data_IF_185501865413
#
_entry.id   IF_185501865413
#
_cell.length_a   1.000
_cell.length_b   1.000
_cell.length_c   1.000
_cell.angle_alpha   90.00
_cell.angle_beta   90.00
_cell.angle_gamma   90.00
#
_symmetry.space_group_name_H-M   'P 1'
#
loop_
_entity.id
_entity.type
_entity.pdbx_description
1 polymer ?
#
# COMPACT_ATOMS: atom_id res chain seq x y z
N UNK A 1 14.93 -38.07 -18.02
CA UNK A 1 14.01 -37.28 -18.95
C UNK A 1 12.16 -37.15 -18.27
N UNK A 2 12.19 -37.81 -17.35
CA UNK A 2 10.79 -37.68 -16.60
C UNK A 2 10.61 -36.84 -15.78
N UNK A 3 11.37 -37.12 -14.57
CA UNK A 3 11.61 -36.03 -13.48
C UNK A 3 11.61 -34.55 -13.89
N UNK A 4 12.84 -34.22 -15.18
CA UNK A 4 13.50 -32.74 -15.89
C UNK A 4 11.67 -32.35 -16.55
N UNK A 5 10.84 -33.55 -17.41
CA UNK A 5 9.72 -32.89 -17.84
C UNK A 5 8.47 -31.87 -16.24
N UNK A 6 8.81 -33.24 -15.74
CA UNK A 6 8.12 -32.72 -13.91
C UNK A 6 8.59 -31.72 -13.55
N UNK A 7 9.71 -31.22 -13.46
CA UNK A 7 10.14 -29.74 -12.85
C UNK A 7 9.83 -28.58 -13.49
N UNK A 8 9.78 -29.00 -14.87
CA UNK A 8 9.14 -27.73 -15.50
C UNK A 8 8.03 -27.33 -15.56
N UNK A 9 7.05 -28.56 -16.22
CA UNK A 9 5.92 -28.55 -15.94
C UNK A 9 5.21 -28.18 -14.18
N UNK A 10 5.64 -28.60 -13.33
CA UNK A 10 5.88 -27.49 -12.39
C UNK A 10 5.66 -26.56 -11.86
N UNK A 11 7.20 -25.76 -12.51
CA UNK A 11 7.49 -24.35 -12.93
C UNK A 11 6.36 -23.44 -13.77
N UNK A 12 6.37 -24.04 -14.89
CA UNK A 12 5.23 -23.45 -16.09
C UNK A 12 3.47 -23.30 -14.71
N UNK A 13 3.41 -24.35 -14.11
CA UNK A 13 2.38 -24.16 -13.47
C UNK A 13 2.09 -23.44 -12.67
N UNK A 14 3.81 -23.24 -11.56
CA UNK A 14 3.33 -22.00 -10.43
C UNK A 14 3.88 -20.44 -11.21
N UNK A 15 4.52 -20.38 -12.41
CA UNK A 15 3.89 -18.97 -13.25
C UNK A 15 2.90 -18.91 -13.82
N UNK A 16 1.88 -19.67 -13.86
CA UNK A 16 0.31 -19.46 -14.43
C UNK A 16 -0.81 -19.01 -13.05
N UNK A 17 0.15 -19.76 -12.08
CA UNK A 17 -0.42 -19.67 -10.73
C UNK A 17 -0.68 -18.07 -10.33
N UNK A 18 0.57 -17.51 -10.40
CA UNK A 18 1.03 -16.23 -10.39
C UNK A 18 0.76 -15.11 -10.81
N UNK A 19 0.51 -15.25 -12.27
CA UNK A 19 0.13 -14.50 -13.35
C UNK A 19 -1.37 -14.86 -13.00
N UNK A 20 -2.27 -15.61 -13.00
CA UNK A 20 -3.80 -15.36 -12.79
C UNK A 20 -4.08 -14.88 -11.36
N UNK A 21 -3.23 -14.55 -11.01
CA UNK A 21 -3.49 -13.87 -9.33
C UNK A 21 -2.98 -11.99 -9.06
N UNK A 22 -1.81 -12.13 -9.93
CA UNK A 22 -1.72 -10.81 -9.95
C UNK A 22 -2.53 -10.24 -11.04
N UNK A 23 -2.87 -10.76 -12.09
CA UNK A 23 -4.37 -10.41 -12.89
C UNK A 23 -5.62 -10.12 -12.14
N UNK A 24 -6.11 -10.82 -11.28
CA UNK A 24 -7.45 -10.90 -10.56
C UNK A 24 -7.36 -9.34 -9.52
N UNK A 25 -6.04 -9.04 -9.12
CA UNK A 25 -5.84 -8.00 -7.95
C UNK A 25 -5.98 -6.93 -8.86
N UNK A 26 -5.21 -6.82 -9.84
CA UNK A 26 -5.09 -5.34 -11.15
C UNK A 26 -6.30 -5.51 -11.36
N UNK A 27 -7.18 -6.15 -11.96
CA UNK A 27 -9.22 -5.68 -12.35
C UNK A 27 -9.37 -5.04 -10.89
N UNK A 28 -9.35 -5.45 -10.10
CA UNK A 28 -9.85 -4.53 -9.15
C UNK A 28 -9.64 -3.42 -8.31
N UNK A 29 -7.65 -3.52 -8.32
CA UNK A 29 -7.34 -1.99 -8.49
C UNK A 29 -7.59 -1.25 -9.60
N UNK A 30 -8.01 -1.70 -11.10
CA UNK A 30 -8.80 -0.56 -11.99
C UNK A 30 -9.88 -0.01 -11.67
N UNK A 31 -10.70 -1.22 -11.37
CA UNK A 31 -12.08 -1.03 -10.93
C UNK A 31 -12.33 0.20 -9.55
N UNK A 32 -11.61 -0.21 -8.71
CA UNK A 32 -11.57 0.78 -7.55
C UNK A 32 -11.29 2.13 -7.84
N UNK A 33 -10.30 2.18 -8.40
CA UNK A 33 -9.54 3.41 -8.95
C UNK A 33 -10.12 4.10 -10.37
N UNK A 34 -10.98 3.19 -10.97
CA UNK A 34 -11.32 3.47 -12.39
C UNK A 34 -12.14 5.15 -12.28
N UNK A 35 -12.01 5.89 -13.26
CA UNK A 35 -11.72 7.24 -13.90
C UNK A 35 -10.82 8.47 -12.69
N UNK A 36 -10.43 7.86 -11.59
CA UNK A 36 -9.37 8.85 -11.38
C UNK A 36 -8.34 9.18 -11.91
N UNK A 37 -7.55 10.73 -12.10
CA UNK A 37 -6.40 10.76 -12.46
C UNK A 37 -5.40 10.27 -11.77
N UNK A 38 -4.16 9.43 -12.49
CA UNK A 38 -3.25 9.29 -12.20
C UNK A 38 -1.97 10.62 -11.36
N UNK A 39 -1.46 10.31 -10.79
CA UNK A 39 -0.78 11.73 -9.61
C UNK A 39 0.72 10.89 -9.94
N UNK A 40 1.61 12.01 -10.02
CA UNK A 40 2.67 11.25 -9.70
C UNK A 40 2.90 11.49 -8.11
N UNK A 41 3.71 10.72 -7.35
CA UNK A 41 4.05 11.16 -5.83
C UNK A 41 4.56 12.97 -5.36
N UNK A 42 5.07 12.98 -6.46
CA UNK A 42 5.28 14.93 -5.98
C UNK A 42 3.64 15.64 -6.41
N UNK A 43 3.27 15.37 -7.35
CA UNK A 43 1.66 15.59 -7.88
C UNK A 43 0.77 15.43 -6.54
N UNK A 44 0.75 14.57 -6.30
CA UNK A 44 0.15 13.92 -5.17
C UNK A 44 0.24 14.29 -3.86
N UNK A 45 1.28 14.87 -3.47
CA UNK A 45 2.10 15.94 -2.44
C UNK A 45 1.44 16.94 -2.55
N UNK A 46 2.47 17.59 -3.37
CA UNK A 46 2.26 19.30 -3.79
C UNK A 46 -0.08 19.52 -3.92
N UNK A 47 -0.89 18.41 -4.19
CA UNK A 47 -1.92 18.73 -4.16
C UNK A 47 -2.73 18.63 -2.71
N UNK A 48 -2.18 17.50 -2.08
CA UNK A 48 -2.98 17.61 -0.77
C UNK A 48 -2.23 17.75 0.83
N UNK A 49 -1.10 17.39 0.16
CA UNK A 49 -0.32 17.72 1.79
C UNK A 49 0.69 19.04 1.57
N UNK A 50 1.36 19.56 0.76
CA UNK A 50 2.27 20.58 0.60
C UNK A 50 1.26 21.75 1.55
N UNK A 51 0.40 22.32 1.40
CA UNK A 51 -0.29 23.14 2.59
C UNK A 51 -0.34 23.11 3.81
N UNK A 52 -0.19 21.95 4.12
CA UNK A 52 -0.47 21.50 5.65
C UNK A 52 0.59 21.19 6.74
N UNK A 53 2.02 21.85 6.09
CA UNK A 53 3.31 21.44 6.43
C UNK A 53 4.10 20.41 6.73
N UNK A 54 3.02 19.11 6.19
CA UNK A 54 3.56 17.75 6.07
C UNK A 54 5.01 17.51 5.02
N UNK A 55 6.20 16.97 6.06
CA UNK A 55 7.34 16.82 4.90
C UNK A 55 6.87 16.07 3.58
N UNK A 56 7.29 16.08 2.60
CA UNK A 56 7.13 15.07 1.45
C UNK A 56 7.98 13.98 1.52
N UNK A 57 9.10 13.66 1.88
CA UNK A 57 9.70 12.11 2.70
C UNK A 57 8.57 11.43 3.54
N UNK A 58 7.60 12.15 3.97
CA UNK A 58 6.53 11.24 4.73
C UNK A 58 5.55 10.75 3.74
N UNK A 59 4.99 11.78 3.53
CA UNK A 59 3.88 11.25 1.97
C UNK A 59 4.46 10.48 1.01
N UNK A 60 5.75 10.74 0.27
CA UNK A 60 6.31 9.99 -0.17
C UNK A 60 6.32 8.55 0.62
N UNK A 61 7.15 8.31 1.25
CA UNK A 61 7.36 7.33 2.28
C UNK A 61 6.15 6.55 2.47
N UNK A 62 5.19 6.84 3.03
CA UNK A 62 3.36 6.43 2.80
C UNK A 62 3.53 5.54 1.53
N UNK A 63 2.86 6.54 0.60
CA UNK A 63 2.86 5.89 -0.42
C UNK A 63 3.82 4.72 -1.43
N UNK A 64 4.91 5.02 -1.46
CA UNK A 64 6.14 3.97 -2.11
C UNK A 64 5.88 2.39 -0.98
N UNK A 65 6.13 2.72 0.43
CA UNK A 65 5.66 1.29 1.41
C UNK A 65 4.18 0.76 1.06
N UNK A 66 3.35 1.48 0.72
CA UNK A 66 1.88 1.23 0.78
C UNK A 66 1.96 0.26 -1.30
N UNK A 67 2.90 1.17 -1.81
CA UNK A 67 2.95 0.34 -3.59
C UNK A 67 3.65 -0.73 -3.34
N UNK A 68 4.78 -0.62 -2.63
CA UNK A 68 5.71 -2.19 -2.23
C UNK A 68 5.14 -3.05 -1.70
N UNK A 69 4.56 -3.00 -0.53
CA UNK A 69 3.80 -4.12 0.12
C UNK A 69 2.54 -4.75 -0.74
N UNK A 70 1.46 -3.51 -1.10
CA UNK A 70 0.36 -4.02 -2.07
C UNK A 70 0.98 -4.83 -3.15
N UNK A 71 2.16 -3.99 -3.50
CA UNK A 71 2.41 -4.75 -5.21
C UNK A 71 1.63 -3.98 -6.00
N UNK A 72 1.61 -2.87 -6.02
CA UNK A 72 0.05 -2.66 -6.74
C UNK A 72 0.60 -0.75 -6.91
N UNK A 73 0.12 -0.47 -8.36
CA UNK A 73 -0.15 1.27 -8.47
C UNK A 73 -0.56 2.18 -7.91
N UNK A 74 -0.11 2.83 -7.26
CA UNK A 74 -0.83 3.72 -6.16
C UNK A 74 -1.01 5.07 -6.63
N UNK A 75 -0.37 5.46 -8.02
CA UNK A 75 -0.78 6.51 -9.01
C UNK A 75 -2.10 7.24 -8.81
N UNK A 76 -3.43 6.64 -8.41
CA UNK A 76 -4.52 6.84 -8.37
C UNK A 76 -5.16 6.80 -6.88
N UNK A 77 -4.30 7.07 -5.86
CA UNK A 77 -4.55 7.00 -4.43
C UNK A 77 -4.93 8.16 -4.52
N UNK A 78 -6.09 8.36 -3.33
CA UNK A 78 -6.92 9.78 -2.81
C UNK A 78 -6.24 9.58 -1.28
N UNK A 79 -6.18 10.99 -0.33
CA UNK A 79 -5.98 11.17 1.01
C UNK A 79 -7.60 10.48 1.75
N UNK A 80 -8.43 10.54 1.19
CA UNK A 80 -9.53 10.24 1.43
C UNK A 80 -9.72 8.16 1.30
N UNK A 81 -9.16 7.78 1.00
CA UNK A 81 -8.74 6.23 0.38
C UNK A 81 -9.06 5.66 1.66
N UNK A 82 -10.22 4.73 2.04
CA UNK A 82 -10.28 4.06 3.24
C UNK A 82 -9.49 2.87 3.08
N UNK A 83 -8.90 2.43 4.20
CA UNK A 83 -8.17 0.76 4.21
C UNK A 83 -9.25 -0.30 3.99
N UNK A 84 -10.11 -0.01 5.02
CA UNK A 84 -11.79 -0.99 5.10
C UNK A 84 -12.74 -1.05 4.33
N UNK A 85 -12.69 0.07 2.98
CA UNK A 85 -13.26 -0.12 2.01
C UNK A 85 -12.52 -0.74 0.47
N UNK A 86 -12.22 0.54 0.81
CA UNK A 86 -11.05 0.80 -0.78
C UNK A 86 -10.39 0.16 -1.25
N UNK A 87 -9.25 -0.17 -0.06
CA UNK A 87 -8.06 -0.61 0.04
C UNK A 87 -8.36 -2.43 0.84
N UNK A 88 -9.78 -2.66 1.41
CA UNK A 88 -9.95 -3.73 1.47
C UNK A 88 -9.67 -5.40 1.14
N UNK A 89 -9.50 -5.49 -0.51
CA UNK A 89 -8.76 -6.35 -1.43
C UNK A 89 -7.57 -6.87 -1.04
N UNK A 90 -7.19 -5.84 -0.24
CA UNK A 90 -5.10 -5.87 -0.15
C UNK A 90 -5.12 -6.77 0.79
N UNK A 91 -6.42 -6.72 1.92
CA UNK A 91 -5.64 -7.14 2.99
C UNK A 91 -6.80 -8.82 2.94
N UNK A 92 -7.80 -9.02 1.82
CA UNK A 92 -8.79 -10.13 1.78
C UNK A 92 -7.28 -11.51 1.27
N UNK A 93 -6.21 -11.39 0.89
CA UNK A 93 -5.27 -11.93 0.64
C UNK A 93 -4.06 -12.25 1.26
N UNK A 94 -4.10 -11.58 1.98
CA UNK A 94 -3.13 -11.80 3.16
C UNK A 94 -3.44 -10.96 4.62
N UNK A 95 -3.84 -12.27 5.72
CA UNK A 95 -4.40 -11.53 6.60
C UNK A 95 -3.17 -11.29 7.93
N UNK A 96 -1.86 -11.01 7.34
CA UNK A 96 -1.23 -10.22 8.02
C UNK A 96 -0.73 -9.12 7.33
N UNK A 97 -0.48 -8.55 6.19
CA UNK A 97 -0.44 -7.66 5.57
C UNK A 97 -0.18 -6.36 6.09
N UNK A 98 -1.21 -5.93 6.55
CA UNK A 98 -2.30 -4.85 7.97
C UNK A 98 -0.70 -5.23 8.86
N UNK A 99 -0.60 -5.80 9.80
CA UNK A 99 0.81 -5.71 10.45
C UNK A 99 1.79 -5.60 10.07
N UNK A 100 2.09 -5.87 8.82
CA UNK A 100 3.79 -5.75 8.26
C UNK A 100 3.71 -4.43 7.55
N UNK A 101 2.71 -3.60 7.34
CA UNK A 101 3.04 -2.25 7.03
C UNK A 101 3.01 -1.46 8.08
N UNK A 102 2.40 -1.73 9.23
CA UNK A 102 2.90 -0.79 10.43
C UNK A 102 3.43 -0.87 10.50
N UNK A 103 4.49 -2.02 10.91
CA UNK A 103 5.95 -2.54 11.24
C UNK A 103 7.02 -1.84 10.05
N UNK A 104 6.65 -1.80 9.22
CA UNK A 104 6.96 -1.12 7.90
C UNK A 104 7.34 0.16 8.16
N UNK A 105 5.98 0.85 8.39
CA UNK A 105 6.38 2.49 8.70
C UNK A 105 6.98 3.47 10.35
N UNK A 106 6.80 1.84 11.19
CA UNK A 106 7.78 1.86 12.36
C UNK A 106 9.19 2.27 12.11
N UNK A 107 9.15 1.21 11.38
CA UNK A 107 10.97 0.81 11.55
C UNK A 107 11.30 2.29 10.27
N UNK A 108 10.93 2.75 8.84
CA UNK A 108 10.89 3.78 8.29
C UNK A 108 11.24 4.87 8.55
N UNK A 109 10.49 5.60 9.75
CA UNK A 109 9.86 6.57 10.39
C UNK A 109 10.39 6.40 11.89
N UNK A 110 11.42 5.77 11.95
CA UNK A 110 11.49 5.28 13.33
C UNK A 110 10.63 5.77 14.58
N UNK A 111 9.63 5.62 14.53
CA UNK A 111 8.18 5.62 15.59
C UNK A 111 7.63 4.58 16.35
N UNK A 112 6.73 4.34 16.89
CA UNK A 112 5.81 3.18 17.26
C UNK A 112 4.48 3.87 17.30
N UNK A 113 3.85 3.13 16.64
CA UNK A 113 1.74 3.16 16.42
C UNK A 113 1.46 1.82 17.45
N UNK A 114 0.57 2.76 18.31
CA UNK A 114 0.06 1.70 19.38
C UNK A 114 -1.32 0.97 18.65
N UNK A 115 -1.81 -0.67 19.28
CA UNK A 115 -2.77 -0.94 18.44
C UNK A 115 -4.66 -0.01 18.29
N UNK A 116 -4.32 1.49 19.58
CA UNK A 116 -5.36 1.89 19.17
C UNK A 116 -4.97 3.02 17.99
N UNK A 117 -3.67 3.22 18.12
CA UNK A 117 -3.65 4.28 16.67
C UNK A 117 -3.68 3.59 15.86
N UNK A 118 -3.51 2.46 15.40
CA UNK A 118 -3.07 1.81 14.01
C UNK A 118 -5.25 1.51 14.01
N UNK A 119 -6.01 0.88 14.66
CA UNK A 119 -7.29 0.71 14.41
C UNK A 119 -7.95 1.91 14.81
N UNK A 120 -7.49 3.29 14.95
CA UNK A 120 -8.22 4.42 14.78
C UNK A 120 -8.06 5.38 13.43
N UNK A 121 -6.75 4.50 12.64
CA UNK A 121 -6.10 5.11 11.46
C UNK A 121 -7.16 4.54 10.40
N UNK A 122 -8.16 5.37 9.47
CA UNK A 122 -8.22 5.03 8.47
C UNK A 122 -7.93 5.03 6.97
N UNK A 123 -7.73 6.00 6.66
CA UNK A 123 -7.36 6.63 5.58
C UNK A 123 -5.84 7.04 5.36
N UNK A 124 -5.74 7.13 4.13
CA UNK A 124 -4.39 7.40 4.03
C UNK A 124 -4.14 8.92 4.38
N UNK A 125 -4.96 9.96 4.37
CA UNK A 125 -4.29 10.84 5.51
C UNK A 125 -4.34 10.65 6.75
N UNK A 126 -5.11 9.94 7.65
CA UNK A 126 -5.12 9.41 8.47
C UNK A 126 -3.53 8.96 9.07
N UNK A 127 -3.40 8.17 8.30
CA UNK A 127 -1.44 7.38 8.53
C UNK A 127 -0.52 8.59 8.47
N UNK A 128 -0.70 9.50 7.52
CA UNK A 128 0.20 10.62 7.17
C UNK A 128 0.36 11.43 8.32
N UNK A 129 -1.08 11.25 8.90
CA UNK A 129 -0.44 12.95 9.68
C UNK A 129 -0.84 12.17 11.27
N UNK A 130 -0.48 10.92 11.35
CA UNK A 130 -0.46 10.24 12.45
C UNK A 130 1.55 10.35 12.54
N UNK A 131 1.64 9.59 11.45
CA UNK A 131 3.16 9.50 11.65
C UNK A 131 3.94 11.11 12.13
N UNK A 132 3.40 11.87 10.92
CA UNK A 132 3.69 13.67 10.92
C UNK A 132 3.81 14.08 12.50
N UNK A 133 2.99 14.07 12.95
CA UNK A 133 2.85 14.36 14.32
C UNK A 133 3.93 13.16 15.64
N UNK A 134 3.92 11.91 15.16
CA UNK A 134 4.72 11.22 16.06
C UNK A 134 6.41 11.84 15.85
N UNK A 135 6.71 12.06 14.48
CA UNK A 135 7.91 12.43 14.34
C UNK A 135 8.25 14.07 14.95
N UNK A 136 6.97 14.69 15.06
CA UNK A 136 7.32 16.04 16.09
C UNK A 136 7.51 15.98 17.07
N UNK A 137 6.52 15.06 17.86
CA UNK A 137 6.34 15.00 19.74
C UNK A 137 7.96 13.87 19.94
N UNK A 138 8.67 13.98 18.50
CA UNK A 138 10.15 13.32 19.19
C UNK A 138 10.94 14.22 19.45
#
# INVERSE_FOLDING_TARGET
>A
MKAMLLVVFVVVLLFFWVGAETSRRNKQIEKAFSGRESLTIEQFYSRYFQDKGIPFSIVAGVVKTLEEQLNADMSRIRPDDDFSKILEFFWAYDDMADVAIVVEFEKLFDIVISNDEAESTHTIADIVNLIHFKREAR
#
